data_IF_831834958803
#
_entry.id   IF_831834958803
#
_cell.length_a   1.000
_cell.length_b   1.000
_cell.length_c   1.000
_cell.angle_alpha   90.00
_cell.angle_beta   90.00
_cell.angle_gamma   90.00
#
_symmetry.space_group_name_H-M   'P 1'
#
loop_
_entity.id
_entity.type
_entity.pdbx_description
1 polymer ?
#
# COMPACT_ATOMS: atom_id res chain seq x y z
N UNK A 1 -13.32 13.19 23.46
CA UNK A 1 -13.35 12.90 22.25
C UNK A 1 -12.51 11.08 21.77
N UNK A 2 -10.86 11.83 22.11
CA UNK A 2 -10.45 10.48 22.27
C UNK A 2 -9.29 10.55 23.10
N UNK A 3 -9.27 10.14 23.81
CA UNK A 3 -8.13 9.79 24.92
C UNK A 3 -7.58 8.29 24.99
N UNK A 4 -6.00 8.52 24.68
CA UNK A 4 -5.31 7.23 24.65
C UNK A 4 -3.93 7.57 25.91
N UNK A 5 -4.20 7.53 27.51
CA UNK A 5 -3.57 7.64 27.99
C UNK A 5 -2.55 6.63 28.72
N UNK A 6 -1.41 6.76 28.56
CA UNK A 6 -0.13 5.85 28.86
C UNK A 6 -0.40 4.27 28.44
N UNK A 7 -0.76 4.20 27.28
CA UNK A 7 -1.26 2.78 26.56
C UNK A 7 0.21 2.11 26.35
N UNK A 8 0.96 1.21 26.95
CA UNK A 8 1.76 0.28 26.53
C UNK A 8 0.59 -1.02 25.91
N UNK A 9 1.17 -1.95 24.71
CA UNK A 9 0.89 -2.69 24.16
C UNK A 9 1.64 -3.80 23.60
N UNK A 10 1.73 -5.34 24.13
CA UNK A 10 1.99 -6.16 23.19
C UNK A 10 1.43 -6.93 22.48
N UNK A 11 0.61 -7.49 21.52
CA UNK A 11 0.88 -9.04 20.74
C UNK A 11 0.85 -10.21 21.63
N UNK A 12 0.21 -10.92 21.75
CA UNK A 12 0.49 -12.41 21.65
C UNK A 12 1.87 -12.98 21.30
N UNK A 13 2.75 -13.28 22.27
CA UNK A 13 3.76 -13.99 21.09
C UNK A 13 4.34 -13.00 20.46
N UNK A 14 4.64 -11.70 20.47
CA UNK A 14 5.65 -10.75 20.18
C UNK A 14 6.49 -10.72 20.87
N UNK A 15 7.97 -10.57 20.57
CA UNK A 15 9.28 -10.43 21.82
C UNK A 15 9.25 -9.14 22.18
N UNK A 16 8.61 -8.17 21.65
CA UNK A 16 9.05 -6.55 21.56
C UNK A 16 7.29 -5.72 22.10
N UNK A 17 7.26 -4.84 22.59
CA UNK A 17 5.59 -4.11 23.05
C UNK A 17 5.54 -2.93 21.95
N UNK A 18 4.35 -3.55 21.62
CA UNK A 18 4.09 -2.91 19.90
C UNK A 18 3.45 -1.12 20.17
N UNK A 19 3.13 -0.77 21.41
CA UNK A 19 3.48 0.27 21.68
C UNK A 19 3.95 0.40 23.09
N UNK A 20 4.19 1.66 23.37
CA UNK A 20 4.87 1.95 24.41
C UNK A 20 4.63 3.53 25.67
N UNK A 21 3.65 3.66 26.77
CA UNK A 21 3.81 4.74 27.42
C UNK A 21 2.95 5.88 26.24
N UNK A 22 2.03 5.29 25.40
CA UNK A 22 1.59 6.14 24.41
C UNK A 22 0.36 7.10 24.99
N UNK A 23 0.31 8.44 24.85
CA UNK A 23 -0.07 9.54 25.06
C UNK A 23 -0.88 10.35 24.15
N UNK A 24 -1.93 9.98 23.09
CA UNK A 24 -2.66 11.01 22.30
C UNK A 24 -4.02 11.21 22.56
N UNK A 25 -4.42 12.37 22.36
CA UNK A 25 -5.42 13.22 22.78
C UNK A 25 -6.39 13.60 21.48
N UNK A 26 -7.40 13.69 20.77
CA UNK A 26 -8.10 13.99 19.62
C UNK A 26 -9.23 14.54 19.92
N UNK A 27 -9.21 15.75 19.41
CA UNK A 27 -10.79 16.43 19.89
C UNK A 27 -11.94 16.32 18.54
N UNK A 28 -12.92 16.35 18.99
CA UNK A 28 -14.29 16.46 17.95
C UNK A 28 -13.73 17.17 16.43
N UNK A 29 -13.98 17.19 15.50
CA UNK A 29 -13.75 17.36 14.26
C UNK A 29 -12.48 17.20 13.63
N UNK A 30 -11.20 17.30 14.47
CA UNK A 30 -10.12 17.23 13.94
C UNK A 30 -9.51 16.09 13.25
N UNK A 31 -8.76 16.36 11.98
CA UNK A 31 -8.42 15.28 11.30
C UNK A 31 -6.79 15.29 11.70
N UNK A 32 -6.17 14.06 12.24
CA UNK A 32 -5.06 13.89 12.85
C UNK A 32 -4.45 12.71 12.19
N UNK A 33 -3.15 12.90 11.35
CA UNK A 33 -2.58 12.23 10.69
C UNK A 33 -1.22 11.02 11.38
N UNK A 34 -1.54 10.03 11.79
CA UNK A 34 -0.50 9.12 11.95
C UNK A 34 0.40 9.07 11.07
N UNK A 35 1.74 9.17 11.37
CA UNK A 35 3.23 8.61 10.23
C UNK A 35 4.52 8.30 10.95
N UNK A 36 5.37 7.66 10.37
CA UNK A 36 6.55 7.43 10.65
C UNK A 36 7.24 5.73 10.22
N UNK A 37 8.05 5.16 10.56
CA UNK A 37 8.26 3.79 9.77
C UNK A 37 7.25 2.32 10.03
N UNK A 38 7.46 1.80 8.97
CA UNK A 38 6.48 0.35 8.94
C UNK A 38 6.77 -0.21 10.17
N UNK A 39 5.52 -0.18 10.79
CA UNK A 39 6.10 -1.24 12.19
C UNK A 39 6.29 -0.83 13.46
N UNK A 40 5.88 1.20 13.42
CA UNK A 40 6.38 1.88 14.41
C UNK A 40 4.78 1.84 15.28
N UNK A 41 3.73 0.92 15.18
CA UNK A 41 2.96 0.64 15.90
C UNK A 41 1.89 1.80 15.39
N UNK A 42 1.57 2.21 14.27
CA UNK A 42 0.10 3.27 13.65
C UNK A 42 -0.96 2.44 13.51
N UNK A 43 -1.00 1.17 12.89
CA UNK A 43 -1.90 0.08 12.80
C UNK A 43 -2.35 -0.05 14.27
N UNK A 44 -1.88 -0.07 15.04
CA UNK A 44 -1.70 -0.81 16.43
C UNK A 44 -2.61 0.38 17.39
N UNK A 45 -2.55 1.70 16.78
CA UNK A 45 -3.19 2.84 17.64
C UNK A 45 -4.35 2.69 16.95
N UNK A 46 -4.63 2.33 15.56
CA UNK A 46 -5.85 2.54 14.76
C UNK A 46 -7.01 1.33 15.39
N UNK A 47 -6.11 0.39 15.66
CA UNK A 47 -6.99 -0.67 16.35
C UNK A 47 -7.14 -0.74 17.81
N UNK A 48 -6.54 0.48 18.76
CA UNK A 48 -7.34 0.71 20.22
C UNK A 48 -8.31 1.54 19.64
N UNK A 49 -8.36 2.36 18.67
CA UNK A 49 -9.69 3.13 18.47
C UNK A 49 -10.74 2.61 18.05
N UNK A 50 -10.96 1.84 17.46
CA UNK A 50 -11.89 1.42 16.70
C UNK A 50 -11.96 -0.12 17.80
N UNK A 51 -11.18 -0.29 18.59
CA UNK A 51 -11.74 -1.41 19.72
C UNK A 51 -11.44 -2.97 18.81
N UNK A 52 -10.84 -3.24 18.27
CA UNK A 52 -10.24 -4.11 17.65
C UNK A 52 -9.11 -5.07 18.56
N UNK A 53 -8.30 -4.11 19.76
CA UNK A 53 -7.71 -4.11 20.42
C UNK A 53 -8.29 -3.67 21.97
N UNK A 54 -8.47 -4.75 23.07
CA UNK A 54 -8.37 -5.78 22.59
C UNK A 54 -9.08 -6.82 22.39
N UNK A 55 -10.41 -6.51 22.03
CA UNK A 55 -11.54 -7.68 21.62
C UNK A 55 -11.14 -8.46 20.68
N UNK A 56 -10.27 -8.25 19.66
CA UNK A 56 -10.25 -9.50 18.44
C UNK A 56 -8.60 -9.70 18.52
N UNK A 57 -7.77 -8.83 18.62
CA UNK A 57 -6.49 -8.86 18.68
C UNK A 57 -5.95 -8.74 20.14
N UNK A 58 -5.60 -10.42 20.63
CA UNK A 58 -5.14 -10.58 22.16
C UNK A 58 -3.76 -9.53 22.10
N UNK A 59 -3.33 -9.53 23.71
CA UNK A 59 -1.84 -9.26 23.99
C UNK A 59 -2.32 -8.22 25.03
N UNK A 60 -1.05 -8.47 25.90
CA UNK A 60 -1.14 -7.60 27.52
C UNK A 60 -0.65 -6.00 27.29
N UNK A 61 -2.05 -5.47 27.50
CA UNK A 61 -2.55 -3.71 27.86
C UNK A 61 -2.53 -2.89 28.98
N UNK A 62 -1.97 -2.09 29.24
CA UNK A 62 -1.84 -1.19 30.14
C UNK A 62 -2.47 0.34 29.91
N UNK A 63 -2.34 0.87 30.68
CA UNK A 63 -2.89 2.30 30.41
C UNK A 63 -4.27 2.45 29.94
N UNK A 64 -5.26 3.43 29.36
CA UNK A 64 -6.11 3.46 29.61
C UNK A 64 -6.37 4.12 27.96
N UNK A 65 -7.82 3.96 27.38
CA UNK A 65 -8.62 4.34 26.07
C UNK A 65 -9.96 4.50 26.18
N UNK A 66 -9.88 5.96 26.28
CA UNK A 66 -11.49 6.24 26.40
C UNK A 66 -12.19 7.26 24.91
N UNK A 67 -13.42 7.10 24.88
CA UNK A 67 -14.24 7.20 23.72
C UNK A 67 -15.33 8.29 23.82
N UNK A 68 -15.38 9.70 24.07
CA UNK A 68 -16.20 10.20 24.67
C UNK A 68 -16.75 10.04 26.18
N UNK A 69 -15.03 9.89 27.06
CA UNK A 69 -15.54 9.52 28.38
C UNK A 69 -15.65 7.48 28.49
N UNK A 70 -16.02 7.11 27.86
CA UNK A 70 -16.38 5.90 27.97
C UNK A 70 -14.75 5.03 27.82
N UNK A 71 -14.50 4.15 28.68
CA UNK A 71 -13.60 3.07 28.37
C UNK A 71 -13.56 2.28 27.19
N UNK A 72 -12.89 1.97 26.15
CA UNK A 72 -13.06 1.82 25.33
C UNK A 72 -13.32 -0.41 25.71
N UNK A 73 -12.60 -0.77 26.80
CA UNK A 73 -12.88 -2.36 27.16
C UNK A 73 -13.94 -2.26 27.98
N UNK A 74 -14.86 -1.77 27.91
CA UNK A 74 -16.26 -1.75 28.28
C UNK A 74 -17.42 -2.21 27.71
N UNK A 75 -16.75 -1.59 26.46
CA UNK A 75 -18.03 -1.09 25.08
C UNK A 75 -17.04 -2.57 24.31
N UNK A 76 -18.25 -3.35 23.78
CA UNK A 76 -17.93 -4.27 22.64
C UNK A 76 -18.09 -3.49 21.07
N UNK A 77 -16.99 -3.76 20.77
CA UNK A 77 -17.22 -3.31 19.08
C UNK A 77 -18.14 -2.95 18.53
N UNK A 78 -19.38 -3.60 18.11
CA UNK A 78 -20.68 -3.54 17.64
C UNK A 78 -21.27 -2.48 18.07
N UNK A 79 -21.25 -1.74 19.22
CA UNK A 79 -22.03 -1.06 20.25
C UNK A 79 -20.83 0.22 19.61
N UNK A 80 -19.93 0.45 19.31
CA UNK A 80 -18.87 1.31 18.45
C UNK A 80 -19.38 1.20 17.23
N UNK A 81 -19.87 0.69 16.62
CA UNK A 81 -19.90 1.02 15.10
C UNK A 81 -21.31 1.67 14.70
N UNK A 82 -21.97 2.93 15.77
CA UNK A 82 -22.39 3.56 15.18
C UNK A 82 -22.18 5.29 15.17
N UNK A 83 -20.84 5.22 16.31
CA UNK A 83 -19.96 5.92 16.75
C UNK A 83 -18.06 6.51 15.67
N UNK A 84 -18.00 4.83 15.40
CA UNK A 84 -16.60 4.70 14.67
C UNK A 84 -16.70 4.01 12.83
N UNK A 85 -16.42 4.41 12.39
CA UNK A 85 -16.26 3.86 10.95
C UNK A 85 -14.64 3.45 10.66
N UNK A 86 -14.49 2.05 10.44
CA UNK A 86 -13.40 1.80 9.99
C UNK A 86 -12.99 1.38 8.28
N UNK A 87 -11.71 2.18 7.87
CA UNK A 87 -11.69 1.58 6.26
C UNK A 87 -10.00 1.19 6.31
N UNK A 88 -10.03 -0.07 6.02
CA UNK A 88 -8.68 -0.95 6.29
C UNK A 88 -7.92 -0.59 4.93
N UNK A 89 -6.56 -0.92 4.99
CA UNK A 89 -5.30 -0.94 4.33
C UNK A 89 -5.72 -1.70 2.90
N UNK A 90 -6.77 -2.75 3.18
CA UNK A 90 -6.50 -3.95 2.05
C UNK A 90 -8.40 -3.69 1.99
N UNK A 91 -9.11 -3.33 0.95
CA UNK A 91 -10.68 -3.22 0.82
C UNK A 91 -10.82 -4.76 1.15
N UNK A 92 -10.47 -5.90 0.45
CA UNK A 92 -10.65 -6.69 -0.03
C UNK A 92 -11.25 -7.40 1.43
N UNK A 93 -10.25 -7.46 2.71
CA UNK A 93 -10.44 -7.95 4.09
C UNK A 93 -11.43 -7.15 4.60
N UNK A 94 -12.52 -6.60 3.79
CA UNK A 94 -13.30 -5.75 4.40
C UNK A 94 -14.69 -5.64 3.97
N UNK A 95 -15.05 -6.75 2.48
CA UNK A 95 -16.27 -7.18 2.15
C UNK A 95 -16.43 -8.34 2.42
N UNK A 96 -18.12 -8.19 2.72
CA UNK A 96 -18.65 -9.58 3.03
C UNK A 96 -19.93 -9.91 2.01
N UNK A 97 -20.09 -9.09 0.78
CA UNK A 97 -21.08 -8.57 -0.58
C UNK A 97 -20.28 -9.39 -1.58
N UNK A 98 -20.62 -10.17 -2.84
CA UNK A 98 -20.91 -10.08 -4.11
C UNK A 98 -20.44 -8.92 -4.90
N UNK A 99 -21.80 -7.51 -4.71
CA UNK A 99 -21.94 -6.49 -5.43
C UNK A 99 -21.58 -5.06 -4.35
N UNK A 100 -21.68 -4.23 -5.08
CA UNK A 100 -21.30 -3.05 -4.76
C UNK A 100 -22.67 -2.45 -3.86
N UNK A 101 -23.99 -2.72 -4.43
CA UNK A 101 -25.03 -2.38 -3.48
C UNK A 101 -25.84 -2.82 -2.33
N UNK A 102 -25.60 -4.41 -2.18
CA UNK A 102 -25.38 -5.21 -1.12
C UNK A 102 -24.38 -4.69 0.10
N UNK A 103 -23.12 -4.26 -0.32
CA UNK A 103 -22.05 -3.91 0.41
C UNK A 103 -22.10 -2.65 0.54
N UNK A 104 -22.67 -1.78 0.15
CA UNK A 104 -23.23 -0.31 0.78
C UNK A 104 -24.16 -0.57 1.92
N UNK A 105 -25.16 -1.88 1.44
CA UNK A 105 -26.17 -1.52 2.65
C UNK A 105 -26.22 -2.26 3.54
N UNK A 106 -25.21 -3.29 3.71
CA UNK A 106 -24.79 -3.92 4.54
C UNK A 106 -24.49 -4.07 6.50
N UNK A 107 -23.99 -2.98 6.54
CA UNK A 107 -23.97 -2.33 7.72
C UNK A 107 -25.46 -1.38 8.25
N UNK A 108 -26.11 -1.47 7.44
CA UNK A 108 -27.32 -0.51 7.99
C UNK A 108 -28.75 -1.58 8.02
N UNK A 109 -28.65 -2.66 7.21
CA UNK A 109 -29.33 -4.10 7.32
C UNK A 109 -28.42 -4.49 9.02
N UNK A 110 -27.28 -4.76 9.11
CA UNK A 110 -27.02 -5.65 10.70
C UNK A 110 -27.72 -4.58 11.40
N UNK A 111 -28.20 -3.33 10.98
CA UNK A 111 -28.32 -2.73 12.70
C UNK A 111 -29.32 -2.34 12.59
N UNK A 112 -30.41 -3.10 11.62
CA UNK A 112 -31.81 -3.25 11.35
C UNK A 112 -32.46 -2.23 10.95
N UNK A 113 -32.33 -1.17 10.29
CA UNK A 113 -32.39 -0.01 10.04
C UNK A 113 -34.07 -0.32 9.06
N UNK A 114 -34.67 0.75 9.12
CA UNK A 114 -36.06 0.05 8.22
C UNK A 114 -35.73 0.57 7.26
N UNK A 115 -36.21 -0.18 6.24
CA UNK A 115 -35.93 -0.46 4.72
C UNK A 115 -35.82 1.37 3.80
N UNK A 116 -37.10 1.78 4.23
CA UNK A 116 -37.25 3.01 3.67
C UNK A 116 -35.65 4.32 3.93
N UNK A 117 -35.61 4.04 5.20
CA UNK A 117 -34.79 4.72 6.00
C UNK A 117 -33.41 4.10 5.21
N UNK A 118 -33.31 3.12 5.30
CA UNK A 118 -31.70 2.51 4.27
C UNK A 118 -31.58 2.89 2.88
N UNK A 119 -32.77 2.46 2.05
CA UNK A 119 -33.04 2.77 0.62
C UNK A 119 -32.39 4.58 0.28
N UNK A 120 -33.33 5.44 1.34
CA UNK A 120 -33.28 6.95 1.19
C UNK A 120 -31.65 7.08 1.60
N UNK A 121 -30.61 6.73 2.38
CA UNK A 121 -29.41 6.56 3.05
C UNK A 121 -28.36 6.19 1.50
N UNK A 122 -28.95 5.07 1.44
CA UNK A 122 -28.09 4.47 0.09
C UNK A 122 -28.17 5.37 -0.52
N UNK A 123 -29.50 5.89 -1.32
CA UNK A 123 -29.46 6.44 -2.63
C UNK A 123 -28.76 8.10 -2.16
N UNK A 124 -28.88 8.60 -1.07
CA UNK A 124 -27.79 9.64 -0.83
C UNK A 124 -26.20 9.57 -0.64
N UNK A 125 -26.05 8.13 -0.21
CA UNK A 125 -24.90 7.99 0.02
C UNK A 125 -23.85 8.03 -1.66
N UNK A 126 -24.96 7.46 -2.25
CA UNK A 126 -24.29 7.17 -3.88
C UNK A 126 -24.41 8.34 -4.83
N UNK A 127 -25.12 9.86 -4.42
CA UNK A 127 -24.94 10.77 -5.03
C UNK A 127 -23.79 11.91 -4.38
N UNK A 128 -23.86 11.87 -3.21
CA UNK A 128 -22.79 12.62 -2.37
C UNK A 128 -21.07 11.98 -2.98
N UNK A 129 -21.20 10.80 -2.78
CA UNK A 129 -19.87 10.18 -3.11
C UNK A 129 -19.70 10.23 -4.72
N UNK A 130 -20.41 10.69 -5.80
CA UNK A 130 -20.40 10.37 -6.97
C UNK A 130 -20.53 8.99 -7.66
N UNK A 131 -20.59 7.93 -7.16
CA UNK A 131 -20.51 6.50 -7.18
C UNK A 131 -21.83 6.11 -7.97
N UNK A 132 -22.79 6.40 -8.70
CA UNK A 132 -24.10 5.93 -9.43
C UNK A 132 -23.62 4.87 -10.25
N UNK A 133 -22.43 5.30 -10.94
CA UNK A 133 -21.92 4.60 -12.34
C UNK A 133 -21.30 2.98 -11.80
N UNK A 134 -21.35 3.15 -9.83
CA UNK A 134 -20.60 2.03 -9.60
C UNK A 134 -21.86 1.05 -9.13
N UNK A 135 -23.14 1.53 -9.31
CA UNK A 135 -24.31 0.74 -8.92
C UNK A 135 -24.20 -0.60 -9.43
N UNK A 136 -24.66 -1.71 -8.75
CA UNK A 136 -25.19 -3.10 -9.26
C UNK A 136 -23.73 -3.85 -9.74
N UNK A 137 -22.98 -3.55 -9.35
CA UNK A 137 -21.24 -4.02 -10.21
C UNK A 137 -20.86 -4.99 -9.18
N UNK A 138 -19.91 -6.20 -9.63
CA UNK A 138 -19.67 -7.56 -9.01
C UNK A 138 -18.40 -6.38 -8.40
N UNK A 139 -18.46 -6.62 -7.09
CA UNK A 139 -17.15 -6.27 -6.51
C UNK A 139 -15.47 -6.58 -7.28
N UNK A 140 -15.58 -7.89 -7.43
CA UNK A 140 -14.34 -8.84 -8.42
C UNK A 140 -14.37 -8.21 -9.21
N UNK A 141 -15.01 -7.36 -10.60
CA UNK A 141 -14.76 -6.62 -11.40
C UNK A 141 -13.86 -5.05 -11.49
N UNK A 142 -14.06 -4.74 -10.32
CA UNK A 142 -14.02 -3.41 -10.03
C UNK A 142 -11.89 -3.13 -9.67
N UNK A 143 -11.54 -1.91 -10.43
CA UNK A 143 -10.68 -1.60 -9.74
C UNK A 143 -9.95 -1.48 -8.23
N UNK A 144 -8.67 -1.31 -8.27
CA UNK A 144 -8.58 -1.07 -6.82
C UNK A 144 -9.06 0.28 -6.01
N UNK A 145 -8.44 1.29 -6.83
CA UNK A 145 -9.33 2.48 -6.45
C UNK A 145 -11.08 2.00 -6.06
N UNK A 146 -11.49 1.95 -7.16
CA UNK A 146 -13.17 1.43 -7.10
C UNK A 146 -13.25 0.73 -6.42
N UNK A 147 -12.63 -0.39 -5.52
CA UNK A 147 -13.01 -0.87 -4.46
C UNK A 147 -12.72 -0.20 -3.12
N UNK A 148 -11.65 0.91 -3.10
CA UNK A 148 -11.39 1.76 -1.53
C UNK A 148 -12.90 2.73 -1.87
N UNK A 149 -12.90 2.97 -3.09
CA UNK A 149 -14.29 4.14 -3.01
C UNK A 149 -15.99 3.24 -2.15
N UNK A 150 -15.87 1.79 -3.01
CA UNK A 150 -16.97 1.21 -2.09
C UNK A 150 -16.82 0.97 -0.95
N UNK A 151 -15.60 0.41 -0.44
CA UNK A 151 -15.42 0.28 1.33
C UNK A 151 -15.50 1.44 1.77
N UNK A 152 -14.86 2.81 1.32
CA UNK A 152 -15.22 4.15 2.07
C UNK A 152 -16.95 3.93 1.90
N UNK A 153 -17.60 3.77 1.27
CA UNK A 153 -19.11 4.08 0.66
C UNK A 153 -19.54 3.35 1.60
N UNK A 154 -19.33 1.96 2.23
CA UNK A 154 -20.27 1.08 3.23
C UNK A 154 -20.21 1.47 4.29
N UNK A 155 -18.74 2.33 4.90
CA UNK A 155 -18.53 3.27 5.82
C UNK A 155 -19.41 4.16 6.65
N UNK A 156 -19.32 5.27 5.41
CA UNK A 156 -20.15 6.52 5.10
C UNK A 156 -21.59 6.58 5.20
N UNK A 157 -22.48 5.33 4.93
CA UNK A 157 -23.69 5.20 5.10
C UNK A 157 -24.00 5.16 5.69
N UNK A 158 -23.62 4.63 7.33
CA UNK A 158 -23.40 4.50 8.51
C UNK A 158 -23.80 5.75 9.45
N UNK A 159 -22.79 6.78 8.89
CA UNK A 159 -22.76 8.10 9.24
C UNK A 159 -22.15 8.06 10.58
N UNK A 160 -20.88 7.29 10.52
CA UNK A 160 -19.83 7.59 11.75
C UNK A 160 -19.89 8.77 12.36
N UNK A 161 -19.29 9.22 13.62
CA UNK A 161 -18.81 10.76 13.94
C UNK A 161 -17.47 10.29 13.60
N UNK A 162 -16.89 9.71 14.04
CA UNK A 162 -14.99 9.19 14.31
C UNK A 162 -15.16 8.26 12.58
N UNK A 163 -14.13 8.55 11.66
CA UNK A 163 -13.27 7.98 10.82
C UNK A 163 -11.96 6.87 10.76
N UNK A 164 -12.10 6.28 10.56
CA UNK A 164 -10.41 5.19 10.92
C UNK A 164 -9.83 4.50 9.99
N UNK A 165 -8.57 5.29 9.62
CA UNK A 165 -8.24 4.83 8.26
C UNK A 165 -6.69 4.57 8.08
N UNK A 166 -6.26 3.34 7.69
CA UNK A 166 -5.48 2.73 8.11
C UNK A 166 -5.08 2.11 6.41
N UNK A 167 -3.46 3.14 6.29
CA UNK A 167 -2.80 3.33 5.34
C UNK A 167 -3.91 3.11 3.67
N UNK A 168 -5.00 4.37 3.80
CA UNK A 168 -5.82 4.14 2.25
C UNK A 168 -5.33 4.43 0.93
N UNK A 169 -4.43 4.90 1.12
CA UNK A 169 -3.48 5.33 -0.31
C UNK A 169 -2.26 4.14 -0.77
N UNK A 170 -2.49 3.09 0.00
CA UNK A 170 -1.10 2.00 -0.20
C UNK A 170 -1.08 1.89 -1.73
N UNK A 171 -2.04 1.60 -1.96
CA UNK A 171 -2.33 0.31 -3.79
C UNK A 171 -3.05 1.63 -4.36
N UNK A 172 -3.33 2.98 -4.61
CA UNK A 172 -4.14 3.78 -5.17
C UNK A 172 -3.20 4.65 -6.52
N UNK A 173 -3.11 4.79 -7.67
CA UNK A 173 -3.08 5.29 -8.54
C UNK A 173 -3.60 7.23 -7.94
N UNK A 174 -2.81 7.77 -8.88
CA UNK A 174 -2.72 9.53 -8.83
C UNK A 174 -4.33 9.87 -8.70
N UNK A 175 -5.29 9.28 -9.65
CA UNK A 175 -6.57 9.48 -10.00
C UNK A 175 -7.70 8.90 -8.84
N UNK A 176 -7.22 7.98 -8.36
CA UNK A 176 -7.90 7.20 -6.84
C UNK A 176 -7.48 7.94 -5.90
N UNK A 177 -5.79 8.43 -5.62
CA UNK A 177 -5.43 9.39 -4.36
C UNK A 177 -6.67 10.85 -4.21
N UNK A 178 -6.68 11.54 -5.87
CA UNK A 178 -7.50 12.52 -6.00
C UNK A 178 -8.88 12.22 -5.48
N UNK A 179 -9.31 10.96 -5.67
CA UNK A 179 -10.99 10.75 -5.23
C UNK A 179 -10.48 10.47 -3.51
N UNK A 180 -10.03 10.00 -3.42
CA UNK A 180 -9.53 9.39 -1.47
C UNK A 180 -9.55 10.99 -1.46
N UNK A 181 -8.67 12.03 -1.59
CA UNK A 181 -8.55 13.52 -0.82
C UNK A 181 -9.97 14.09 -0.89
N UNK A 182 -10.72 13.90 -2.19
CA UNK A 182 -12.15 14.65 -2.16
C UNK A 182 -13.60 14.08 -1.24
N UNK A 183 -13.10 12.46 -0.83
CA UNK A 183 -13.94 12.25 0.15
C UNK A 183 -13.76 12.13 1.69
N UNK A 184 -12.19 12.46 1.61
CA UNK A 184 -11.83 12.82 3.13
C UNK A 184 -11.98 14.66 3.20
N UNK A 185 -12.35 15.34 2.33
CA UNK A 185 -12.60 16.46 2.02
C UNK A 185 -14.09 16.84 2.51
N UNK A 186 -14.80 15.68 2.19
CA UNK A 186 -16.04 15.79 2.26
C UNK A 186 -17.11 15.59 3.44
N UNK A 187 -16.14 14.31 4.51
CA UNK A 187 -16.06 14.15 5.93
C UNK A 187 -15.89 15.34 6.60
N UNK A 188 -14.92 15.74 6.06
CA UNK A 188 -14.28 16.86 6.95
C UNK A 188 -15.16 18.13 7.12
N UNK A 189 -15.70 18.43 5.94
CA UNK A 189 -16.34 19.51 5.77
C UNK A 189 -17.65 19.12 6.14
N UNK A 190 -18.45 17.63 6.61
CA UNK A 190 -19.37 17.52 7.77
C UNK A 190 -19.14 17.54 9.29
N UNK A 191 -17.60 17.91 9.83
CA UNK A 191 -17.52 18.03 11.15
C UNK A 191 -17.18 16.90 11.34
N UNK A 192 -16.45 15.71 11.00
CA UNK A 192 -16.56 14.07 11.19
C UNK A 192 -15.08 14.47 11.97
N UNK A 193 -14.49 13.79 12.86
CA UNK A 193 -12.99 13.49 13.63
C UNK A 193 -12.57 12.42 12.37
N UNK A 194 -11.38 12.48 12.06
CA UNK A 194 -11.10 11.66 10.84
C UNK A 194 -9.47 10.92 11.54
N UNK A 195 -8.88 9.75 11.45
CA UNK A 195 -7.86 9.84 11.95
C UNK A 195 -7.37 9.20 10.67
N UNK A 196 -6.08 9.24 10.21
CA UNK A 196 -5.63 8.27 8.94
C UNK A 196 -4.13 8.07 9.55
N UNK A 197 -3.81 6.91 9.62
CA UNK A 197 -2.43 5.98 8.93
C UNK A 197 -1.86 6.13 7.84
N UNK A 198 -0.63 6.78 7.95
CA UNK A 198 -0.21 7.12 6.28
C UNK A 198 1.40 7.01 6.14
N UNK A 199 1.79 7.04 4.72
CA UNK A 199 3.03 7.50 4.52
C UNK A 199 3.15 8.46 3.40
N UNK A 200 2.14 8.29 2.85
CA UNK A 200 1.89 9.44 1.99
C UNK A 200 1.25 10.86 2.46
N UNK A 201 1.91 12.14 2.79
CA UNK A 201 1.50 12.92 3.77
C UNK A 201 0.52 13.81 2.54
N UNK A 202 1.21 13.74 0.69
CA UNK A 202 1.33 15.37 0.50
C UNK A 202 -0.23 15.12 0.24
N UNK A 203 -1.03 14.12 0.29
CA UNK A 203 -2.72 14.14 -0.34
C UNK A 203 -3.45 14.59 0.83
N UNK A 204 -2.81 14.57 2.19
CA UNK A 204 -3.51 15.74 3.25
C UNK A 204 -3.20 17.18 3.20
N UNK A 205 -2.49 17.19 2.54
CA UNK A 205 -2.48 18.78 2.99
C UNK A 205 -3.88 19.89 2.68
N UNK A 206 -4.11 20.79 3.40
CA UNK A 206 -5.30 21.48 3.41
C UNK A 206 -6.02 20.54 3.83
N UNK A 207 -6.26 19.45 4.45
CA UNK A 207 -6.90 18.43 5.58
C UNK A 207 -6.83 18.21 6.83
N UNK A 208 -5.58 17.42 6.92
CA UNK A 208 -4.49 17.25 8.23
C UNK A 208 -4.64 18.97 8.92
N UNK A 209 -5.19 18.34 10.05
CA UNK A 209 -4.95 19.97 11.43
C UNK A 209 -3.79 19.27 12.27
N UNK A 210 -3.42 17.94 12.42
CA UNK A 210 -2.39 17.99 13.33
C UNK A 210 -1.97 16.25 12.05
N UNK A 211 0.07 16.29 12.40
CA UNK A 211 0.73 15.40 11.85
C UNK A 211 1.34 14.97 13.45
N UNK A 212 1.26 13.45 13.55
CA UNK A 212 2.17 13.01 14.31
C UNK A 212 2.80 11.87 14.17
N UNK A 213 4.14 11.96 14.60
CA UNK A 213 5.28 10.94 14.43
C UNK A 213 5.17 10.29 15.35
N UNK A 214 4.92 8.49 14.77
CA UNK A 214 5.33 7.81 15.36
C UNK A 214 6.92 7.08 15.35
N UNK A 215 7.50 6.78 16.50
CA UNK A 215 8.79 5.89 16.49
C UNK A 215 8.69 5.05 17.42
N UNK A 216 9.30 3.39 17.09
CA UNK A 216 9.22 2.39 18.41
C UNK A 216 8.30 2.57 19.07
N UNK A 217 6.57 2.61 18.86
CA UNK A 217 5.36 2.32 19.54
C UNK A 217 5.15 4.01 20.51
N UNK A 218 6.24 4.94 20.25
CA UNK A 218 5.84 6.01 20.79
C UNK A 218 5.87 7.21 20.02
N UNK A 219 4.58 8.45 20.43
CA UNK A 219 4.94 9.49 20.01
C UNK A 219 6.01 10.21 20.01
N UNK A 220 6.85 10.21 18.82
CA UNK A 220 7.93 11.04 19.09
C UNK A 220 8.03 12.61 19.19
N UNK A 221 6.83 12.88 17.92
CA UNK A 221 6.41 14.38 18.06
C UNK A 221 5.35 15.09 17.28
N UNK A 222 4.77 15.50 17.75
CA UNK A 222 3.33 16.33 17.11
C UNK A 222 3.62 17.41 16.49
N UNK A 223 2.90 18.22 15.07
CA UNK A 223 2.98 19.54 15.06
C UNK A 223 1.43 19.48 14.57
N UNK A 224 1.31 21.31 14.18
CA UNK A 224 0.08 21.60 13.98
C UNK A 224 0.31 21.27 11.87
N UNK A 225 -0.51 21.14 11.53
CA UNK A 225 -0.32 21.00 10.01
C UNK A 225 0.43 21.92 8.96
N UNK A 226 -0.08 23.00 9.85
CA UNK A 226 -0.07 24.55 9.33
C UNK A 226 2.04 24.70 9.93
N UNK A 227 2.43 24.51 10.43
CA UNK A 227 4.05 23.91 11.47
C UNK A 227 4.81 22.87 10.12
N UNK A 228 4.10 21.82 10.28
CA UNK A 228 4.53 20.78 9.67
C UNK A 228 4.70 21.41 7.98
N UNK A 229 4.04 21.71 7.34
CA UNK A 229 4.22 22.65 6.15
C UNK A 229 5.30 23.29 5.89
N UNK A 230 5.72 23.91 7.08
CA UNK A 230 6.91 25.27 6.59
C UNK A 230 8.07 24.28 6.89
N UNK A 231 8.25 22.80 6.70
CA UNK A 231 9.17 22.41 7.05
C UNK A 231 10.37 22.07 5.85
N UNK A 232 11.62 22.31 5.39
CA UNK A 232 12.16 22.19 4.39
C UNK A 232 12.10 20.21 4.03
N UNK A 233 12.21 20.05 2.79
CA UNK A 233 12.36 18.69 2.42
C UNK A 233 13.24 18.02 2.81
N UNK A 234 14.87 18.75 3.15
CA UNK A 234 15.81 18.15 3.77
C UNK A 234 15.27 17.75 5.70
N UNK A 235 14.76 18.68 6.00
CA UNK A 235 14.44 18.28 7.62
C UNK A 235 12.80 16.88 7.31
N UNK A 236 12.09 17.10 6.56
CA UNK A 236 11.29 16.15 6.44
C UNK A 236 11.69 15.06 6.40
N UNK A 237 13.03 14.86 5.33
CA UNK A 237 13.87 13.62 5.45
C UNK A 237 14.39 12.95 6.14
N UNK A 238 14.93 14.34 7.14
CA UNK A 238 15.67 13.55 8.03
C UNK A 238 14.58 13.23 9.48
N UNK A 239 13.46 13.23 9.13
CA UNK A 239 12.37 12.57 10.52
C UNK A 239 11.96 11.48 9.20
N UNK A 240 12.91 11.06 8.62
CA UNK A 240 12.57 9.64 7.73
C UNK A 240 11.04 9.86 6.98
N UNK A 241 10.37 10.95 6.76
CA UNK A 241 9.09 10.64 6.11
C UNK A 241 9.43 11.46 4.80
N UNK A 242 8.25 11.20 3.59
CA UNK A 242 7.93 11.87 2.50
C UNK A 242 7.51 12.82 2.62
N UNK A 243 7.78 13.47 1.28
CA UNK A 243 7.63 14.85 1.28
C UNK A 243 5.82 15.33 1.48
N UNK A 244 5.74 16.18 2.30
CA UNK A 244 4.74 17.14 2.19
C UNK A 244 4.11 17.77 0.75
N UNK A 245 5.30 18.45 0.37
CA UNK A 245 4.88 19.38 -0.78
C UNK A 245 5.74 18.40 -2.05
N UNK A 246 5.05 17.84 -2.86
CA UNK A 246 6.05 17.42 -3.77
C UNK A 246 6.60 18.34 -5.02
N UNK A 247 7.65 18.34 -4.80
CA UNK A 247 8.93 19.14 -5.55
C UNK A 247 8.78 18.94 -6.97
N UNK A 248 9.15 19.53 -7.70
CA UNK A 248 9.18 18.92 -9.02
C UNK A 248 10.81 18.69 -9.05
N UNK A 249 10.88 16.89 -9.25
CA UNK A 249 12.32 17.00 -9.85
C UNK A 249 12.53 16.88 -11.40
N UNK A 250 13.94 17.83 -11.28
CA UNK A 250 14.20 18.18 -12.64
C UNK A 250 15.10 16.73 -12.73
N UNK A 251 14.41 16.07 -13.73
CA UNK A 251 15.28 14.99 -14.27
C UNK A 251 15.90 15.13 -15.08
N UNK A 252 17.52 14.24 -14.76
CA UNK A 252 18.57 14.78 -15.80
C UNK A 252 18.37 13.56 -16.88
N UNK A 253 18.56 15.10 -18.74
CA UNK A 253 18.49 14.80 -19.45
C UNK A 253 19.27 13.46 -19.55
N UNK A 254 19.13 12.27 -20.20
CA UNK A 254 19.95 11.17 -20.15
C UNK A 254 19.70 10.50 -21.71
N UNK A 255 20.46 10.76 -22.60
CA UNK A 255 20.47 11.45 -23.94
C UNK A 255 21.23 9.63 -24.42
N UNK A 256 20.42 8.75 -24.77
CA UNK A 256 20.62 7.46 -25.04
C UNK A 256 22.08 7.63 -25.97
N UNK A 257 23.17 7.13 -26.35
CA UNK A 257 23.89 6.52 -27.27
C UNK A 257 23.21 6.20 -28.40
N UNK A 258 22.86 6.73 -29.38
CA UNK A 258 22.30 6.39 -30.84
C UNK A 258 23.21 4.99 -31.29
N UNK A 259 24.14 4.84 -31.20
CA UNK A 259 24.83 3.60 -31.83
C UNK A 259 24.91 2.08 -31.05
N UNK A 260 23.90 2.24 -29.95
CA UNK A 260 23.99 1.16 -29.52
C UNK A 260 22.85 -0.46 -29.44
N UNK A 261 22.91 -1.25 -29.72
CA UNK A 261 21.90 -2.77 -29.92
C UNK A 261 20.97 -2.27 -28.57
N UNK A 262 19.90 -2.08 -28.41
CA UNK A 262 18.81 -2.23 -27.88
C UNK A 262 19.05 -3.54 -26.82
N UNK A 263 18.57 -3.40 -25.48
CA UNK A 263 18.48 -4.80 -24.66
C UNK A 263 17.15 -5.29 -25.10
N UNK A 264 16.08 -4.51 -25.05
CA UNK A 264 14.77 -5.06 -25.95
C UNK A 264 14.41 -3.78 -26.63
N UNK A 265 13.70 -4.71 -27.36
CA UNK A 265 12.70 -3.85 -28.60
C UNK A 265 11.28 -4.66 -28.58
N UNK A 266 10.39 -3.74 -28.57
CA UNK A 266 9.24 -3.98 -28.42
C UNK A 266 8.76 -3.58 -29.77
N UNK A 267 7.87 -4.67 -30.81
CA UNK A 267 7.32 -3.72 -32.48
C UNK A 267 5.73 -4.58 -32.48
N UNK A 268 4.65 -3.40 -32.44
CA UNK A 268 3.50 -3.61 -32.77
C UNK A 268 2.95 -4.96 -31.62
N UNK A 269 3.08 -4.95 -30.31
CA UNK A 269 3.01 -5.25 -28.96
C UNK A 269 1.25 -5.25 -28.90
N UNK A 270 0.75 -6.18 -28.62
CA UNK A 270 -0.58 -6.63 -28.39
C UNK A 270 -0.55 -7.93 -26.97
N UNK A 271 -0.62 -7.22 -25.85
CA UNK A 271 -1.06 -7.53 -24.68
C UNK A 271 -2.23 -8.10 -23.87
N UNK A 272 -2.44 -9.29 -23.24
CA UNK A 272 -3.72 -9.44 -22.81
C UNK A 272 -3.78 -10.72 -22.60
N UNK A 273 -4.82 -11.28 -21.87
CA UNK A 273 -5.25 -12.99 -21.62
C UNK A 273 -6.05 -14.24 -22.75
N UNK A 274 -5.64 -14.76 -22.80
CA UNK A 274 -5.89 -15.60 -24.10
C UNK A 274 -7.52 -15.94 -24.47
N UNK A 275 -8.52 -15.47 -23.91
CA UNK A 275 -9.32 -15.13 -24.29
C UNK A 275 -10.39 -14.29 -24.05
N UNK A 276 -9.58 -12.83 -23.71
CA UNK A 276 -10.13 -11.38 -24.14
C UNK A 276 -9.97 -10.71 -24.77
N UNK A 277 -10.68 -9.35 -24.66
CA UNK A 277 -9.91 -8.12 -25.46
C UNK A 277 -8.18 -7.72 -24.94
N UNK A 278 -7.55 -7.44 -25.93
CA UNK A 278 -6.08 -6.99 -25.42
C UNK A 278 -6.31 -5.65 -24.72
N UNK A 279 -5.60 -5.74 -23.51
CA UNK A 279 -5.63 -5.05 -22.50
C UNK A 279 -4.68 -3.99 -22.75
N UNK A 280 -3.76 -3.93 -23.54
CA UNK A 280 -3.16 -3.08 -24.61
C UNK A 280 -2.57 -3.44 -26.02
N UNK A 281 -2.27 -2.82 -26.54
CA UNK A 281 -1.70 -3.05 -28.39
C UNK A 281 -1.16 -1.72 -28.72
N UNK A 282 -0.89 -2.27 -29.84
CA UNK A 282 0.28 -1.27 -31.07
C UNK A 282 1.33 -0.33 -30.03
N UNK A 283 1.82 -1.42 -28.91
CA UNK A 283 2.76 -1.08 -28.49
C UNK A 283 4.49 -1.02 -29.10
N UNK A 284 5.06 -0.21 -28.85
CA UNK A 284 6.28 0.08 -30.04
C UNK A 284 7.54 0.91 -29.08
N UNK A 285 8.88 0.61 -28.73
CA UNK A 285 9.74 1.05 -27.55
C UNK A 285 11.09 0.64 -27.74
N UNK A 286 11.73 0.89 -27.26
CA UNK A 286 13.11 0.07 -27.23
C UNK A 286 13.50 0.81 -25.89
N UNK A 287 14.43 -0.19 -25.08
CA UNK A 287 15.28 0.02 -23.75
C UNK A 287 16.82 -0.43 -24.51
N UNK A 288 17.48 0.68 -23.90
CA UNK A 288 19.04 0.50 -24.07
C UNK A 288 20.35 -0.10 -22.89
N UNK A 289 21.08 -0.79 -22.71
CA UNK A 289 21.97 -1.53 -21.93
C UNK A 289 22.37 0.17 -20.65
N UNK A 290 22.28 -0.11 -19.01
CA UNK A 290 22.14 0.78 -18.39
C UNK A 290 21.02 1.84 -18.45
N UNK A 291 20.11 2.01 -19.31
CA UNK A 291 18.55 2.78 -19.28
C UNK A 291 17.88 2.14 -17.95
N UNK A 292 17.54 3.54 -17.04
CA UNK A 292 16.37 3.03 -16.39
C UNK A 292 14.66 3.77 -17.10
N UNK A 293 13.66 2.68 -17.58
CA UNK A 293 12.86 3.39 -17.78
C UNK A 293 11.23 2.70 -17.34
N UNK A 294 10.92 3.89 -16.78
CA UNK A 294 9.23 4.05 -15.89
C UNK A 294 8.16 4.02 -16.81
N UNK A 295 7.79 2.81 -16.63
CA UNK A 295 5.97 2.81 -16.77
C UNK A 295 5.41 3.43 -16.01
N UNK A 296 4.65 4.52 -16.55
CA UNK A 296 3.49 4.42 -15.69
C UNK A 296 1.84 4.93 -16.50
N UNK A 297 1.22 5.29 -15.77
CA UNK A 297 -0.09 4.83 -16.11
C UNK A 297 -1.13 4.04 -14.93
N UNK A 298 -2.31 4.46 -15.30
CA UNK A 298 -3.53 4.08 -14.80
C UNK A 298 -3.58 2.79 -14.18
N UNK A 299 -4.00 2.37 -12.65
CA UNK A 299 -4.48 1.06 -13.00
C UNK A 299 -5.14 0.01 -13.65
N UNK A 300 -5.02 -1.14 -14.12
CA UNK A 300 -5.43 -1.89 -14.73
C UNK A 300 -5.49 -1.47 -16.21
N UNK A 301 -4.14 -0.30 -16.49
CA UNK A 301 -3.95 0.05 -18.00
C UNK A 301 -3.28 -1.14 -18.58
N UNK A 302 -2.30 -2.50 -18.04
CA UNK A 302 -1.71 -3.06 -18.36
C UNK A 302 -0.44 -3.33 -18.32
N UNK A 303 0.18 -2.59 -17.14
CA UNK A 303 1.68 -2.46 -16.65
C UNK A 303 2.10 -4.03 -16.20
N UNK A 304 1.52 -4.42 -14.92
CA UNK A 304 2.08 -5.68 -14.89
C UNK A 304 2.07 -6.83 -15.88
N UNK A 305 0.71 -6.44 -16.64
CA UNK A 305 0.30 -7.76 -17.94
C UNK A 305 1.67 -7.08 -18.81
N UNK A 306 2.56 -6.49 -19.03
CA UNK A 306 3.43 -5.80 -20.12
C UNK A 306 4.84 -6.62 -19.59
N UNK A 307 4.83 -6.27 -17.83
CA UNK A 307 6.32 -6.68 -17.06
C UNK A 307 6.08 -8.07 -17.48
N UNK A 308 5.12 -8.94 -17.42
CA UNK A 308 5.20 -10.21 -17.41
C UNK A 308 4.87 -10.43 -18.72
N UNK A 309 4.49 -9.86 -20.04
CA UNK A 309 4.71 -10.53 -20.91
C UNK A 309 6.49 -10.19 -21.73
N UNK A 310 7.45 -9.39 -21.04
CA UNK A 310 8.49 -8.81 -20.92
C UNK A 310 9.31 -9.89 -20.92
N UNK A 311 9.28 -10.61 -19.70
CA UNK A 311 9.72 -11.85 -19.34
C UNK A 311 9.62 -12.95 -19.06
N UNK A 312 8.02 -13.52 -20.28
CA UNK A 312 8.01 -14.59 -20.88
C UNK A 312 6.71 -15.21 -20.17
N UNK A 313 6.23 -14.76 -18.86
CA UNK A 313 5.76 -15.44 -17.70
C UNK A 313 4.07 -15.17 -18.45
N UNK A 314 3.63 -14.71 -19.07
CA UNK A 314 2.72 -14.78 -20.34
C UNK A 314 2.90 -14.31 -21.87
N UNK A 315 2.39 -14.95 -22.45
CA UNK A 315 2.64 -15.16 -23.83
C UNK A 315 2.10 -13.67 -24.87
N UNK A 316 2.26 -13.00 -24.97
CA UNK A 316 1.71 -12.02 -25.85
C UNK A 316 0.80 -12.16 -26.79
N UNK A 317 -0.32 -11.54 -26.93
CA UNK A 317 -1.64 -11.82 -28.11
C UNK A 317 -0.56 -11.99 -30.02
N UNK A 318 0.04 -10.79 -30.14
CA UNK A 318 0.61 -10.20 -31.09
C UNK A 318 1.69 -9.65 -31.16
N UNK A 319 2.89 -9.20 -32.05
CA UNK A 319 3.56 -8.40 -32.44
C UNK A 319 5.00 -8.86 -31.80
N UNK A 320 6.38 -8.13 -32.02
CA UNK A 320 7.11 -8.85 -31.26
C UNK A 320 7.91 -8.69 -30.32
N UNK A 321 8.82 -9.33 -29.88
CA UNK A 321 9.62 -8.99 -28.63
C UNK A 321 11.00 -9.39 -28.53
N UNK A 322 12.05 -8.45 -29.03
CA UNK A 322 13.57 -8.84 -29.46
C UNK A 322 14.55 -8.85 -27.96
N UNK A 323 15.09 -9.33 -27.66
CA UNK A 323 16.26 -8.75 -27.04
C UNK A 323 18.04 -9.08 -28.02
N UNK A 324 18.35 -7.78 -28.03
CA UNK A 324 19.66 -7.57 -28.30
C UNK A 324 18.98 -7.96 -29.97
N UNK A 325 18.21 -7.15 -30.85
CA UNK A 325 17.92 -7.86 -31.81
C UNK A 325 16.97 -9.26 -32.24
N UNK A 326 17.48 -9.68 -31.45
CA UNK A 326 17.07 -11.48 -31.43
C UNK A 326 15.42 -11.67 -31.03
N UNK A 327 14.40 -12.31 -31.60
CA UNK A 327 13.85 -12.67 -31.66
C UNK A 327 14.02 -13.45 -30.56
N UNK A 328 12.86 -13.43 -29.56
CA UNK A 328 13.12 -14.57 -28.46
C UNK A 328 11.67 -15.50 -27.77
N UNK A 329 11.25 -16.44 -28.19
CA UNK A 329 9.88 -17.23 -28.05
C UNK A 329 9.94 -16.68 -26.00
N UNK A 330 8.39 -16.70 -25.73
CA UNK A 330 8.14 -15.98 -24.13
C UNK A 330 8.67 -17.15 -23.28
N UNK A 331 8.90 -18.56 -23.69
CA UNK A 331 9.40 -19.36 -22.76
C UNK A 331 11.17 -19.01 -22.39
N UNK A 332 11.50 -18.40 -23.46
CA UNK A 332 13.15 -18.02 -23.23
C UNK A 332 13.46 -16.65 -22.73
N UNK A 333 12.38 -16.09 -22.44
CA UNK A 333 13.01 -14.77 -21.97
C UNK A 333 12.94 -15.13 -20.65
N UNK A 334 12.39 -16.08 -19.75
CA UNK A 334 12.45 -16.14 -18.15
C UNK A 334 14.21 -16.00 -18.23
N UNK A 335 14.81 -16.68 -19.03
CA UNK A 335 16.32 -16.51 -18.82
C UNK A 335 16.59 -15.45 -19.63
N UNK A 336 16.34 -14.48 -20.03
CA UNK A 336 16.68 -13.33 -20.15
C UNK A 336 16.56 -12.08 -19.25
N UNK A 337 15.09 -12.01 -18.73
CA UNK A 337 14.54 -11.06 -17.68
C UNK A 337 14.55 -11.36 -16.46
N UNK A 338 14.35 -10.75 -15.81
CA UNK A 338 13.66 -11.18 -14.35
C UNK A 338 12.95 -10.08 -13.65
N UNK A 339 11.64 -10.55 -13.20
CA UNK A 339 10.59 -9.56 -12.35
C UNK A 339 10.81 -9.95 -11.45
N UNK A 340 10.94 -9.01 -10.46
CA UNK A 340 10.43 -8.49 -9.08
C UNK A 340 9.21 -8.31 -8.82
N UNK A 341 8.34 -9.15 -8.76
CA UNK A 341 6.68 -9.02 -8.59
C UNK A 341 6.34 -7.83 -7.24
N UNK A 342 4.97 -7.11 -7.33
CA UNK A 342 4.40 -6.59 -6.63
C UNK A 342 4.54 -7.09 -5.44
N UNK A 343 3.98 -8.41 -4.90
CA UNK A 343 4.13 -9.21 -4.18
C UNK A 343 5.01 -10.27 -3.65
N UNK A 344 6.16 -9.53 -3.17
CA UNK A 344 7.48 -10.82 -2.49
C UNK A 344 6.73 -12.41 -2.37
N UNK A 345 5.47 -12.43 -1.65
CA UNK A 345 4.77 -13.80 -1.20
C UNK A 345 5.17 -14.53 -2.39
N UNK A 346 4.52 -13.95 -3.44
CA UNK A 346 4.15 -14.53 -4.34
C UNK A 346 6.16 -15.57 -4.92
N UNK A 347 6.97 -15.01 -4.46
CA UNK A 347 8.17 -14.94 -5.22
C UNK A 347 9.08 -15.99 -4.16
N UNK A 348 9.02 -16.04 -3.10
CA UNK A 348 9.91 -16.38 -1.77
C UNK A 348 9.36 -17.79 -1.15
N UNK A 349 10.06 -18.86 -1.21
CA UNK A 349 9.35 -20.13 -1.18
C UNK A 349 10.50 -21.06 -0.34
N UNK A 350 11.85 -20.62 -0.48
CA UNK A 350 12.46 -21.19 0.43
C UNK A 350 12.87 -20.95 2.24
N UNK A 351 13.73 -22.10 2.48
CA UNK A 351 13.38 -22.47 4.55
C UNK A 351 14.26 -20.62 4.63
N UNK A 352 14.90 -20.39 4.03
CA UNK A 352 15.43 -18.93 4.85
C UNK A 352 15.75 -17.74 3.79
N UNK A 353 16.17 -16.81 4.34
CA UNK A 353 16.80 -15.47 3.16
C UNK A 353 18.15 -16.33 2.44
N UNK A 354 18.94 -16.74 3.00
CA UNK A 354 20.53 -17.14 2.74
C UNK A 354 20.16 -18.06 1.60
N UNK A 355 19.26 -19.32 1.69
CA UNK A 355 18.81 -19.94 0.35
C UNK A 355 17.55 -19.15 -0.65
N UNK A 356 17.39 -18.30 -0.30
CA UNK A 356 16.49 -17.76 -1.45
C UNK A 356 17.72 -16.50 -2.14
N UNK A 357 18.75 -16.16 -2.02
CA UNK A 357 19.53 -15.99 -2.42
C UNK A 357 20.74 -16.53 -3.12
N UNK A 358 20.80 -18.06 -2.38
CA UNK A 358 21.72 -19.16 -2.77
C UNK A 358 21.24 -19.58 -4.27
N UNK A 359 19.85 -20.29 -4.06
CA UNK A 359 18.74 -20.04 -4.92
C UNK A 359 19.17 -19.52 -6.68
N UNK A 360 19.18 -18.35 -6.29
CA UNK A 360 19.42 -17.10 -7.30
C UNK A 360 21.02 -17.52 -8.11
N UNK A 361 21.98 -18.03 -7.61
CA UNK A 361 23.41 -18.06 -8.03
C UNK A 361 23.30 -19.45 -8.30
N UNK A 362 22.14 -20.30 -8.11
CA UNK A 362 22.08 -22.01 -9.06
C UNK A 362 22.53 -22.32 -10.63
N UNK A 363 21.64 -21.50 -10.93
CA UNK A 363 22.12 -21.47 -12.41
C UNK A 363 23.63 -20.57 -12.88
N UNK A 364 24.09 -19.92 -12.33
CA UNK A 364 25.69 -19.35 -12.45
C UNK A 364 26.70 -20.26 -12.47
N UNK A 365 28.12 -20.08 -13.64
CA UNK A 365 28.95 -21.21 -13.42
C UNK A 365 29.54 -20.73 -12.37
N UNK A 366 30.51 -19.78 -11.55
CA UNK A 366 30.27 -19.32 -10.40
C UNK A 366 30.27 -18.97 -9.56
N UNK A 367 29.92 -20.27 -8.30
CA UNK A 367 29.27 -19.76 -7.35
C UNK A 367 29.61 -18.87 -5.97
N UNK A 368 29.99 -17.33 -6.42
CA UNK A 368 30.83 -16.88 -5.14
C UNK A 368 29.50 -16.59 -4.21
N UNK A 369 30.09 -17.44 -3.24
CA UNK A 369 28.50 -17.19 -2.00
C UNK A 369 28.87 -15.93 -1.39
N UNK A 370 30.18 -15.53 -1.53
CA UNK A 370 30.78 -13.73 -1.17
C UNK A 370 29.58 -12.79 -1.30
N UNK A 371 29.28 -12.85 -2.79
CA UNK A 371 28.57 -11.81 -3.14
C UNK A 371 27.13 -11.90 -2.06
N UNK A 372 26.40 -12.95 -1.58
CA UNK A 372 25.20 -13.12 -0.83
C UNK A 372 25.62 -12.65 0.55
N UNK A 373 26.72 -12.36 1.23
CA UNK A 373 27.27 -11.81 1.91
C UNK A 373 27.12 -10.36 2.02
N UNK A 374 27.71 -9.59 1.10
CA UNK A 374 27.42 -8.33 0.03
C UNK A 374 26.38 -7.91 -0.07
N UNK A 375 25.82 -8.60 -0.25
CA UNK A 375 23.75 -8.42 -0.62
C UNK A 375 23.40 -8.48 0.39
N UNK A 376 23.40 -9.29 1.61
CA UNK A 376 22.86 -8.97 2.82
C UNK A 376 22.89 -7.87 3.54
N UNK A 377 24.51 -7.49 3.71
CA UNK A 377 25.07 -6.39 4.08
C UNK A 377 24.30 -5.28 3.59
N UNK A 378 24.55 -5.15 2.19
CA UNK A 378 23.57 -4.01 1.48
C UNK A 378 22.65 -3.46 1.70
N UNK A 379 21.73 -4.76 1.75
CA UNK A 379 19.87 -4.47 2.00
C UNK A 379 19.89 -4.83 3.60
N UNK A 380 20.88 -4.29 4.13
CA UNK A 380 21.03 -4.64 5.81
C UNK A 380 19.54 -5.72 6.54
N UNK A 381 20.10 -7.31 5.65
CA UNK A 381 19.55 -8.33 5.91
C UNK A 381 20.40 -9.25 6.52
N UNK A 382 21.63 -9.01 7.08
CA UNK A 382 22.25 -9.23 7.66
C UNK A 382 21.90 -10.57 8.95
N UNK A 383 21.09 -9.55 9.56
CA UNK A 383 20.45 -10.23 10.93
C UNK A 383 19.38 -11.00 10.73
N UNK A 384 18.72 -11.22 9.59
CA UNK A 384 17.44 -11.90 9.09
C UNK A 384 17.79 -12.87 8.18
N UNK A 385 19.41 -13.70 8.50
CA UNK A 385 19.88 -14.26 7.27
C UNK A 385 19.64 -15.84 7.00
N UNK A 386 19.24 -16.28 8.16
CA UNK A 386 18.16 -17.32 8.83
C UNK A 386 17.27 -17.68 8.84
N UNK A 387 16.62 -16.53 8.88
CA UNK A 387 14.82 -16.47 9.06
C UNK A 387 14.43 -17.12 7.85
N UNK A 388 13.04 -17.62 8.14
CA UNK A 388 12.19 -17.82 6.84
C UNK A 388 11.20 -16.66 6.76
N UNK A 389 11.44 -16.35 5.06
CA UNK A 389 11.07 -15.21 4.59
C UNK A 389 9.58 -15.26 4.74
N UNK A 390 8.52 -16.03 5.13
CA UNK A 390 6.87 -15.86 5.18
C UNK A 390 7.31 -15.01 6.88
N UNK A 391 8.17 -15.12 7.52
CA UNK A 391 8.23 -14.26 9.16
C UNK A 391 9.02 -13.13 9.12
N UNK A 392 9.10 -12.38 7.76
CA UNK A 392 9.99 -11.36 7.65
C UNK A 392 8.79 -9.87 7.58
N UNK A 393 8.84 -8.80 7.91
CA UNK A 393 8.17 -7.60 7.28
C UNK A 393 7.86 -7.70 5.86
N UNK A 394 6.89 -6.79 5.66
CA UNK A 394 7.09 -6.55 3.99
C UNK A 394 8.23 -5.75 3.51
N UNK A 395 8.81 -5.00 4.15
CA UNK A 395 10.22 -4.23 3.35
C UNK A 395 11.18 -5.03 2.96
N UNK A 396 11.09 -6.21 4.29
CA UNK A 396 12.22 -6.89 4.34
C UNK A 396 12.14 -8.17 2.93
N UNK A 397 10.76 -8.53 3.00
CA UNK A 397 10.54 -9.52 1.92
C UNK A 397 10.49 -9.00 0.65
N UNK A 398 10.45 -7.44 0.52
CA UNK A 398 10.84 -6.73 -0.69
C UNK A 398 12.39 -6.92 -0.95
N UNK A 399 13.12 -6.31 0.03
CA UNK A 399 14.13 -6.42 -0.21
C UNK A 399 15.19 -7.76 -0.41
N UNK A 400 14.76 -8.73 -0.11
CA UNK A 400 14.78 -9.95 -0.06
C UNK A 400 14.75 -10.42 -1.77
N UNK A 401 13.80 -10.29 -1.96
CA UNK A 401 13.05 -10.17 -3.28
C UNK A 401 14.18 -9.39 -4.26
N UNK A 402 14.48 -7.99 -4.14
CA UNK A 402 15.25 -7.34 -5.07
C UNK A 402 17.21 -8.43 -4.69
N UNK A 403 17.32 -8.32 -3.52
CA UNK A 403 18.78 -9.21 -3.30
C UNK A 403 18.58 -10.41 -4.36
N UNK A 404 17.37 -10.89 -4.48
CA UNK A 404 17.35 -12.42 -5.71
C UNK A 404 17.59 -11.34 -7.33
N UNK A 405 17.22 -10.71 -7.29
CA UNK A 405 17.31 -10.01 -8.74
C UNK A 405 18.68 -9.13 -9.01
N UNK A 406 19.04 -8.98 -7.88
CA UNK A 406 21.01 -8.51 -8.07
C UNK A 406 22.03 -9.02 -7.97
N UNK A 407 21.42 -10.79 -7.70
CA UNK A 407 22.27 -12.12 -7.92
C UNK A 407 22.02 -12.79 -9.19
N UNK A 408 21.11 -12.22 -9.63
CA UNK A 408 20.93 -13.16 -11.26
C UNK A 408 21.73 -12.37 -12.28
N UNK A 409 22.34 -13.29 -13.13
CA UNK A 409 22.51 -12.89 -14.22
C UNK A 409 21.58 -12.54 -15.68
N UNK A 410 20.84 -11.61 -15.09
CA UNK A 410 19.66 -11.32 -15.82
C UNK A 410 20.01 -10.02 -17.06
N UNK A 411 20.01 -9.75 -18.57
CA UNK A 411 20.12 -8.93 -19.64
C UNK A 411 18.99 -8.01 -18.61
N UNK A 412 17.70 -8.13 -18.76
CA UNK A 412 16.87 -7.04 -17.91
C UNK A 412 16.45 -7.54 -16.71
N UNK A 413 16.80 -6.10 -15.85
CA UNK A 413 15.66 -6.25 -14.70
C UNK A 413 14.06 -5.65 -14.40
N UNK A 414 13.09 -6.20 -14.39
CA UNK A 414 12.11 -5.42 -14.11
C UNK A 414 11.31 -5.50 -12.81
N UNK A 415 10.73 -4.31 -12.90
CA UNK A 415 10.18 -4.00 -11.18
C UNK A 415 8.76 -3.58 -11.47
N UNK A 416 7.72 -4.38 -10.89
CA UNK A 416 6.33 -4.04 -10.87
C UNK A 416 6.24 -3.48 -9.18
N UNK A 417 5.82 -2.07 -9.48
CA UNK A 417 5.74 -1.36 -8.43
C UNK A 417 6.61 -1.92 -7.03
N UNK A 418 8.01 -1.48 -6.98
CA UNK A 418 8.81 -1.83 -6.26
C UNK A 418 8.99 -1.38 -4.64
N UNK A 419 7.87 -0.21 -4.59
CA UNK A 419 8.52 1.06 -3.28
C UNK A 419 6.18 0.73 -2.86
N UNK A 420 5.83 0.10 -3.37
CA UNK A 420 4.00 -0.21 -2.82
C UNK A 420 4.90 -0.48 -1.41
N UNK A 421 3.56 0.18 -0.53
CA UNK A 421 3.67 0.32 0.93
C UNK A 421 5.33 0.43 1.82
N UNK A 422 5.76 1.09 0.64
CA UNK A 422 7.32 1.40 1.94
C UNK A 422 7.06 2.67 2.64
N UNK A 423 7.74 2.15 3.84
CA UNK A 423 8.17 3.68 4.16
C UNK A 423 9.18 4.35 3.23
N UNK A 424 9.27 5.99 3.81
CA UNK A 424 10.48 6.39 3.02
C UNK A 424 11.86 5.77 3.19
N UNK A 425 11.90 5.71 4.71
CA UNK A 425 13.60 4.91 4.54
C UNK A 425 13.98 3.58 3.50
N UNK A 426 12.83 3.07 3.74
CA UNK A 426 12.57 1.33 3.37
C UNK A 426 12.64 1.60 1.60
N UNK A 427 12.56 2.70 1.07
CA UNK A 427 11.94 3.20 -0.07
C UNK A 427 13.70 3.74 -1.00
N UNK A 428 14.38 4.28 -0.43
CA UNK A 428 15.75 4.76 -0.82
C UNK A 428 17.13 3.35 -0.63
#
# INVERSE_FOLDING_TARGET
MIDINHVSFQYSGAEQENLQELVLHIKKGECVVLTGESGCGKTCVTRLINTLIPHFYEGEMSGTVSIDGVDTRTIQPHDLSDKIGSVFQNPRSQFFSLDTDSEIVFGMENKGMPYQMMLDRYQQTLRELHIEKLKGRNLFDLSGGQKQTIAFASVYALNPDIFVLDEPSSNLDPEAIQELRRLLLLIKAQGKTIIVSEHRLYFLNGIADRIVLMEHGKLKQSWAASDFALLSDEQVKMLGLRSYMPTRLELPEITPSRNDTPAVEVKDLAIGYEKGEPVAQHLNFRVYPGEIVGVVGKNGCGKSTLARTLCGLQKELRGEVLYKNSKVPSKRRIRKAYLVMQDPDYQLFTDSVYQELLLALSDQKDKDEKRIDDILDELNLTIYKERHPMSLSGGQKQRTAIGVAALRDAEVLIFDEPTSGLDYKNME
#
